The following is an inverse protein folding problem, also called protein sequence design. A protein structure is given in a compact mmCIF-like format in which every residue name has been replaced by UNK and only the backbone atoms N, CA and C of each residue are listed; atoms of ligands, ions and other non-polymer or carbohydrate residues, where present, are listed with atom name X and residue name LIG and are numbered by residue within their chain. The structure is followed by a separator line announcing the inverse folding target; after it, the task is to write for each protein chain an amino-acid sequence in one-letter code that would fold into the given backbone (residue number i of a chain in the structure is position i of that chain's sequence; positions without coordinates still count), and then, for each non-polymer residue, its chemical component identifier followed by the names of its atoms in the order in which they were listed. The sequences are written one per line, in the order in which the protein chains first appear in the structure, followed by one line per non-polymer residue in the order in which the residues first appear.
data_IF_346339926653
#
_entry.id   IF_346339926653
#
_cell.length_a   1.000
_cell.length_b   1.000
_cell.length_c   1.000
_cell.angle_alpha   90.00
_cell.angle_beta   90.00
_cell.angle_gamma   90.00
#
_symmetry.space_group_name_H-M   'P 1'
#
loop_
_entity.id
_entity.type
_entity.pdbx_description
1 polymer ?
#
# COMPACT_ATOMS: atom_id res chain seq x y z
N UNK A 1 18.50 -3.19 -11.27
CA UNK A 1 16.86 -2.71 -12.04
C UNK A 1 16.11 -2.74 -10.64
N UNK A 2 14.84 -1.66 -10.51
CA UNK A 2 14.09 -1.53 -9.33
C UNK A 2 12.70 -2.24 -9.20
N UNK A 3 12.31 -2.89 -8.43
CA UNK A 3 10.78 -3.44 -8.35
C UNK A 3 10.13 -2.70 -7.69
N UNK A 4 8.57 -2.57 -8.34
CA UNK A 4 7.36 -2.10 -7.52
C UNK A 4 7.19 -2.67 -6.61
N UNK A 5 6.11 -2.33 -5.84
CA UNK A 5 5.89 -2.90 -4.83
C UNK A 5 3.87 -2.68 -4.96
N UNK A 6 3.15 -3.93 -4.13
CA UNK A 6 2.09 -3.52 -3.73
C UNK A 6 2.15 -3.26 -2.33
N UNK A 7 1.88 -2.63 -1.75
CA UNK A 7 1.38 -2.37 -0.26
C UNK A 7 0.04 -2.25 0.36
N UNK A 8 -0.57 -3.08 1.31
CA UNK A 8 -1.86 -3.32 1.56
C UNK A 8 -1.53 -2.70 3.11
N UNK A 9 -2.39 -1.52 3.78
CA UNK A 9 -2.30 -1.23 4.93
C UNK A 9 -3.78 -1.59 5.51
N UNK A 10 -3.85 -2.62 6.35
CA UNK A 10 -5.66 -2.63 6.98
C UNK A 10 -5.97 -2.08 8.76
N UNK A 11 -6.45 -1.52 8.76
CA UNK A 11 -6.97 -1.11 9.85
C UNK A 11 -8.08 -1.64 10.67
N UNK A 12 -8.12 -2.19 11.81
CA UNK A 12 -8.78 -2.87 12.91
C UNK A 12 -9.04 -1.32 13.68
N UNK A 13 -9.06 -0.72 13.96
CA UNK A 13 -9.15 0.61 14.56
C UNK A 13 -8.79 2.14 13.52
N UNK A 14 -9.13 3.03 14.38
CA UNK A 14 -8.64 4.23 13.74
C UNK A 14 -7.29 4.40 13.46
N UNK A 15 -6.50 4.54 12.29
CA UNK A 15 -5.06 5.18 11.98
C UNK A 15 -4.83 6.11 11.36
N UNK A 16 -4.62 6.79 11.81
CA UNK A 16 -4.48 8.54 11.58
C UNK A 16 -2.89 8.65 11.12
N UNK A 17 -3.00 9.02 9.16
CA UNK A 17 -1.81 9.21 8.71
C UNK A 17 -0.86 7.78 8.76
N UNK A 18 -1.25 6.79 8.30
CA UNK A 18 -0.22 5.56 8.11
C UNK A 18 0.87 5.46 7.22
N UNK A 19 1.95 4.99 7.10
CA UNK A 19 3.41 5.12 6.37
C UNK A 19 4.04 3.80 6.54
N UNK A 20 4.73 3.73 5.36
CA UNK A 20 6.32 2.29 4.87
C UNK A 20 7.16 3.50 4.62
N UNK A 21 8.24 3.36 5.11
CA UNK A 21 9.40 3.55 5.18
C UNK A 21 10.73 2.31 4.59
N UNK A 22 11.61 2.85 3.57
CA UNK A 22 12.39 1.89 3.14
C UNK A 22 13.69 2.96 3.30
N UNK A 23 14.04 1.99 4.41
CA UNK A 23 15.39 2.41 4.89
C UNK A 23 16.63 2.62 4.31
N UNK A 24 17.14 1.84 3.37
CA UNK A 24 17.93 1.63 2.02
C UNK A 24 17.82 2.82 1.39
N UNK A 25 17.07 3.24 1.08
CA UNK A 25 16.83 4.85 0.11
C UNK A 25 16.26 5.77 0.25
N UNK A 26 16.13 5.76 2.07
CA UNK A 26 15.64 6.84 2.81
C UNK A 26 14.03 7.35 2.14
N UNK A 27 13.45 6.46 1.17
CA UNK A 27 12.02 7.50 0.63
C UNK A 27 10.82 6.28 1.67
N UNK A 28 9.92 7.37 1.44
CA UNK A 28 8.85 6.79 2.50
C UNK A 28 7.65 6.85 1.62
N UNK A 29 6.27 6.35 1.98
CA UNK A 29 5.13 6.72 1.05
C UNK A 29 4.12 6.81 2.56
N UNK A 30 3.54 8.52 2.90
CA UNK A 30 3.01 8.78 3.92
C UNK A 30 1.70 9.11 3.59
N UNK A 31 0.69 8.51 4.26
CA UNK A 31 -0.83 8.68 3.76
C UNK A 31 -2.11 9.59 4.35
N UNK A 32 -1.27 10.95 4.14
CA UNK A 32 -2.27 11.82 4.96
C UNK A 32 -0.68 12.22 5.98
N UNK A 33 -0.79 14.19 5.82
CA UNK A 33 0.18 14.77 6.02
C UNK A 33 -0.55 15.98 6.95
N UNK A 34 0.21 16.40 7.77
CA UNK A 34 -0.44 18.00 8.73
C UNK A 34 -1.22 18.80 8.33
N UNK A 35 -2.06 19.48 8.44
CA UNK A 35 -3.14 20.06 7.14
C UNK A 35 -3.70 19.75 6.54
N UNK A 36 -3.50 17.87 6.24
CA UNK A 36 -4.15 17.15 5.44
C UNK A 36 -4.41 15.90 5.49
N UNK A 37 -4.83 15.61 6.93
CA UNK A 37 -4.84 14.39 7.99
C UNK A 37 -5.58 14.01 7.08
N UNK A 38 -5.30 12.04 7.20
CA UNK A 38 -5.99 10.89 6.92
C UNK A 38 -6.12 9.95 7.86
N UNK A 39 -7.44 9.59 8.04
CA UNK A 39 -7.93 8.36 8.99
C UNK A 39 -8.27 7.38 8.30
N UNK A 40 -7.66 6.21 8.40
CA UNK A 40 -8.48 4.68 8.25
C UNK A 40 -8.81 4.41 8.98
N UNK A 41 -10.30 3.92 8.65
CA UNK A 41 -11.39 3.33 9.84
C UNK A 41 -11.26 2.18 9.95
N UNK A 42 -11.80 1.50 11.04
CA UNK A 42 -11.72 -0.08 10.95
C UNK A 42 -12.40 -0.95 9.91
N UNK A 43 -11.86 -1.72 9.67
CA UNK A 43 -12.59 -3.03 8.26
C UNK A 43 -12.12 -2.09 6.94
N UNK A 44 -11.03 -0.94 7.00
CA UNK A 44 -10.80 -0.36 5.67
C UNK A 44 -9.23 -0.51 5.22
N UNK A 45 -9.04 -0.53 4.61
CA UNK A 45 -7.90 -1.19 3.25
C UNK A 45 -7.36 0.17 2.64
N UNK A 46 -6.53 0.67 2.62
CA UNK A 46 -5.20 0.86 1.44
C UNK A 46 -4.67 0.44 0.67
N UNK A 47 -5.02 0.60 -0.63
CA UNK A 47 -3.45 -0.60 -1.11
C UNK A 47 -2.94 0.46 -2.67
N UNK A 48 -1.49 0.28 -2.47
CA UNK A 48 -0.74 1.53 -2.93
C UNK A 48 0.12 0.46 -4.00
N UNK A 49 0.29 0.91 -5.10
CA UNK A 49 0.87 0.68 -6.54
C UNK A 49 2.28 1.44 -6.61
N UNK A 50 3.14 1.09 -6.33
CA UNK A 50 4.40 1.57 -7.19
C UNK A 50 5.20 1.33 -8.19
N UNK A 51 4.38 0.48 -8.88
CA UNK A 51 4.81 -0.11 -10.26
C UNK A 51 4.81 0.88 -11.49
N UNK A 52 6.22 1.13 -12.01
CA UNK A 52 6.49 2.38 -13.70
C UNK A 52 4.87 2.44 -13.85
N UNK A 53 4.09 3.19 -14.08
CA UNK A 53 3.32 3.44 -14.95
C UNK A 53 1.56 3.11 -14.37
N UNK A 54 1.68 2.85 -12.93
CA UNK A 54 0.70 2.57 -12.30
C UNK A 54 0.98 3.16 -10.49
N UNK A 55 1.72 4.11 -10.71
CA UNK A 55 1.54 4.50 -9.49
C UNK A 55 0.26 5.47 -8.75
N UNK A 56 -0.37 4.62 -7.91
CA UNK A 56 -1.68 5.18 -7.28
C UNK A 56 -2.03 4.52 -5.78
N UNK A 57 -2.34 5.26 -5.30
CA UNK A 57 -2.96 5.11 -4.08
C UNK A 57 -4.41 4.85 -3.78
N UNK A 58 -5.10 3.84 -3.41
CA UNK A 58 -6.77 3.79 -3.06
C UNK A 58 -7.00 3.59 -1.86
N UNK A 59 -8.18 3.93 -1.27
CA UNK A 59 -8.94 3.50 -0.57
C UNK A 59 -9.89 2.50 -0.74
N UNK A 60 -9.78 1.13 -0.17
CA UNK A 60 -10.97 0.18 -0.50
C UNK A 60 -12.12 0.73 1.11
N UNK A 61 -13.32 0.92 0.80
CA UNK A 61 -14.36 0.72 2.33
C UNK A 61 -15.35 0.07 1.69
N UNK A 62 -15.96 -0.77 3.00
CA UNK A 62 -17.30 -0.97 2.58
C UNK A 62 -17.49 -3.00 1.68
N UNK A 63 -15.61 -3.30 1.43
CA UNK A 63 -15.41 -4.50 1.10
C UNK A 63 -15.10 -5.44 1.92
N UNK A 64 -15.34 -6.88 2.28
CA UNK A 64 -14.83 -7.79 3.26
C UNK A 64 -14.05 -8.69 2.81
N UNK A 65 -13.23 -9.60 3.71
CA UNK A 65 -12.10 -9.87 3.43
C UNK A 65 -12.43 -11.26 2.44
N UNK A 66 -13.34 -11.59 2.52
CA UNK A 66 -14.04 -12.88 1.87
C UNK A 66 -14.22 -12.39 0.45
N UNK A 67 -14.70 -10.98 0.51
CA UNK A 67 -14.98 -10.28 -0.97
C UNK A 67 -13.45 -10.28 -1.85
N UNK A 68 -12.94 -10.14 -1.19
CA UNK A 68 -11.47 -9.59 -1.74
C UNK A 68 -11.06 -10.45 -1.86
N UNK A 69 -10.92 -11.75 -1.14
CA UNK A 69 -10.13 -13.51 -1.42
C UNK A 69 -11.30 -13.98 -3.01
N UNK A 70 -12.20 -13.49 -3.30
CA UNK A 70 -12.85 -13.93 -4.16
C UNK A 70 -12.13 -13.62 -5.75
N UNK A 71 -11.28 -12.91 -5.87
CA UNK A 71 -10.66 -12.26 -6.50
C UNK A 71 -8.90 -12.59 -6.45
N UNK A 72 -8.52 -13.99 -7.24
CA UNK A 72 -7.19 -14.26 -7.24
C UNK A 72 -7.05 -14.54 -8.84
N UNK A 73 -5.53 -14.49 -8.45
CA UNK A 73 -4.78 -14.68 -9.71
C UNK A 73 -4.50 -15.75 -10.29
N UNK A 74 -3.76 -16.15 -11.23
CA UNK A 74 -3.99 -17.68 -11.76
C UNK A 74 -2.51 -18.39 -10.54
N UNK A 75 -1.83 -17.72 -9.68
CA UNK A 75 -0.84 -18.24 -9.15
C UNK A 75 -1.92 -17.95 -7.36
N UNK A 76 -3.06 -18.45 -7.07
CA UNK A 76 -3.56 -18.19 -6.37
C UNK A 76 -3.51 -17.01 -5.21
N UNK A 77 -2.58 -16.08 -5.56
CA UNK A 77 -2.45 -14.44 -5.11
C UNK A 77 -3.68 -13.48 -5.00
N UNK A 78 -3.94 -12.59 -4.45
CA UNK A 78 -5.00 -11.80 -4.49
C UNK A 78 -4.68 -10.87 -5.78
N UNK A 79 -5.70 -10.33 -6.93
CA UNK A 79 -5.32 -9.89 -7.39
C UNK A 79 -6.00 -8.25 -6.90
N UNK A 80 -5.33 -7.97 -6.87
CA UNK A 80 -5.54 -6.55 -6.02
C UNK A 80 -5.51 -5.12 -7.33
N UNK A 81 -5.24 -5.46 -8.48
CA UNK A 81 -5.74 -4.24 -9.72
C UNK A 81 -6.99 -4.81 -10.25
N UNK A 82 -7.74 -5.83 -9.92
CA UNK A 82 -9.08 -6.08 -9.63
C UNK A 82 -9.61 -5.92 -8.58
N UNK A 83 -9.16 -5.88 -7.51
CA UNK A 83 -9.98 -5.22 -6.11
C UNK A 83 -10.06 -3.65 -6.05
N UNK A 84 -9.34 -3.14 -6.60
CA UNK A 84 -9.22 -1.90 -6.56
C UNK A 84 -9.84 -1.10 -7.86
N UNK A 85 -9.70 -1.81 -9.08
CA UNK A 85 -11.11 -1.50 -9.75
C UNK A 85 -12.37 -1.88 -9.56
N UNK A 86 -12.87 -2.51 -8.69
CA UNK A 86 -14.10 -3.07 -8.23
C UNK A 86 -14.64 -2.04 -7.18
N UNK A 87 -13.45 -2.00 -6.13
CA UNK A 87 -13.74 -1.27 -4.91
C UNK A 87 -13.17 -0.10 -4.38
N UNK A 88 -12.52 0.33 -5.01
CA UNK A 88 -11.31 1.42 -4.80
C UNK A 88 -11.60 2.45 -4.84
N UNK A 89 -11.26 3.58 -4.44
CA UNK A 89 -11.14 4.90 -4.76
C UNK A 89 -9.87 5.84 -4.68
N UNK A 90 -9.28 6.34 -5.39
CA UNK A 90 -8.34 6.52 -5.80
C UNK A 90 -8.10 8.27 -4.40
N UNK A 91 -6.90 8.35 -3.79
CA UNK A 91 -6.79 8.94 -2.76
C UNK A 91 -4.85 9.80 -2.97
N UNK A 92 -4.97 10.07 -4.46
CA UNK A 92 -3.52 10.58 -4.14
C UNK A 92 -3.20 11.54 -3.43
N UNK A 93 -4.24 12.66 -3.21
CA UNK A 93 -4.56 13.85 -2.54
C UNK A 93 -4.00 13.91 -1.52
N UNK A 94 -3.58 12.53 -0.68
CA UNK A 94 -3.41 12.59 0.69
C UNK A 94 -2.11 12.56 0.23
N UNK A 95 -1.58 12.01 -0.33
CA UNK A 95 0.09 11.53 -0.51
C UNK A 95 1.13 12.56 -0.03
N UNK A 96 2.00 12.94 0.89
CA UNK A 96 3.02 13.75 1.33
C UNK A 96 3.75 13.95 0.26
N UNK A 97 3.62 15.07 -0.26
CA UNK A 97 4.53 16.01 -1.43
C UNK A 97 6.44 14.96 -1.40
N UNK A 98 6.88 15.45 -0.09
CA UNK A 98 7.93 14.93 0.66
C UNK A 98 8.49 13.47 0.39
N UNK A 99 7.32 12.70 0.19
CA UNK A 99 7.04 11.13 0.08
C UNK A 99 7.97 10.49 -1.52
N UNK A 100 7.73 9.55 -1.66
CA UNK A 100 8.15 8.88 -3.15
C UNK A 100 7.40 7.62 -3.25
N UNK A 101 7.26 7.37 -4.27
CA UNK A 101 6.80 5.83 -4.59
C UNK A 101 8.37 5.08 -4.24
N UNK A 102 8.08 3.91 -3.01
CA UNK A 102 9.31 3.15 -2.97
C UNK A 102 9.43 1.96 -3.89
N UNK A 103 10.58 1.86 -4.20
CA UNK A 103 10.58 0.56 -5.14
C UNK A 103 11.95 -0.28 -4.88
N UNK A 104 12.15 -1.82 -4.77
CA UNK A 104 12.77 -2.65 -4.35
C UNK A 104 14.05 -2.43 -4.89
N UNK A 105 15.52 -2.59 -4.40
CA UNK A 105 16.66 -2.48 -5.28
C UNK A 105 17.65 -4.10 -5.16
N UNK A 106 18.50 -4.02 -5.84
CA UNK A 106 19.37 -5.09 -5.46
C UNK A 106 19.73 -5.09 -3.93
N UNK A 107 20.11 -6.18 -3.31
CA UNK A 107 20.50 -6.66 -2.01
C UNK A 107 19.45 -6.38 -0.75
N UNK A 108 19.87 -5.52 0.11
CA UNK A 108 18.78 -5.82 1.23
C UNK A 108 17.87 -4.81 0.95
N UNK A 109 16.46 -5.17 1.27
CA UNK A 109 15.22 -3.36 1.32
C UNK A 109 14.52 -3.82 2.96
N UNK A 110 14.81 -3.41 3.55
CA UNK A 110 14.81 -3.20 5.00
C UNK A 110 13.02 -2.36 5.35
N UNK A 111 11.38 -3.03 5.29
CA UNK A 111 10.75 -1.80 4.92
C UNK A 111 9.82 -1.71 6.07
N UNK A 112 9.48 -0.65 6.79
CA UNK A 112 9.39 -0.60 8.21
C UNK A 112 8.14 0.13 8.19
N UNK A 113 6.80 0.64 9.13
CA UNK A 113 5.51 1.04 9.16
C UNK A 113 5.74 1.96 10.37
N UNK A 114 4.90 2.94 10.21
CA UNK A 114 4.65 3.85 11.20
C UNK A 114 3.24 4.44 11.18
N UNK A 115 2.66 5.35 12.19
CA UNK A 115 1.51 6.11 12.20
C UNK A 115 1.51 7.03 12.79
N UNK A 116 0.34 7.94 12.93
CA UNK A 116 0.75 9.20 13.78
C UNK A 116 -0.06 8.75 14.69
N UNK A 117 -1.08 7.94 14.70
CA UNK A 117 -1.76 7.43 15.69
C UNK A 117 -2.53 6.28 15.36
N UNK A 118 -2.64 5.59 16.52
CA UNK A 118 -3.55 4.16 16.20
C UNK A 118 -2.60 2.96 15.17
N UNK A 119 -1.31 2.77 15.63
CA UNK A 119 -0.13 2.20 15.32
C UNK A 119 -0.23 0.57 15.64
N UNK A 120 -1.30 0.38 16.64
CA UNK A 120 -1.65 -0.97 17.32
C UNK A 120 -2.63 -1.85 16.12
N UNK A 121 -3.42 -0.59 15.53
CA UNK A 121 -4.69 -1.10 14.80
C UNK A 121 -4.09 -1.32 13.20
N UNK A 122 -3.01 -0.98 12.91
CA UNK A 122 -2.56 -1.24 11.52
C UNK A 122 -1.68 -2.67 11.48
N UNK A 123 -2.04 -3.37 10.25
CA UNK A 123 -1.25 -4.25 9.99
C UNK A 123 -0.94 -3.73 8.54
N UNK A 124 0.51 -4.17 7.87
CA UNK A 124 0.98 -3.56 6.53
C UNK A 124 1.08 -5.27 5.95
N UNK A 125 1.12 -5.60 4.32
CA UNK A 125 1.75 -6.42 3.97
C UNK A 125 2.27 -5.77 2.62
N UNK A 126 3.16 -6.54 2.05
CA UNK A 126 3.94 -6.01 1.15
C UNK A 126 4.13 -7.39 -0.15
N UNK A 127 3.85 -6.92 -1.30
CA UNK A 127 3.86 -8.23 -2.22
C UNK A 127 4.51 -7.22 -3.65
N UNK A 128 5.30 -7.96 -3.88
CA UNK A 128 6.50 -7.85 -5.19
C UNK A 128 6.25 -8.91 -5.96
N UNK A 129 6.74 -8.80 -7.15
CA UNK A 129 7.23 -10.21 -8.28
C UNK A 129 8.63 -10.02 -8.68
N UNK A 130 9.09 -10.81 -8.97
CA UNK A 130 10.78 -10.61 -9.92
C UNK A 130 10.03 -11.41 -10.76
N UNK A 131 10.30 -10.74 -12.05
CA UNK A 131 10.63 -10.70 -13.57
C UNK A 131 11.82 -11.21 -13.94
N UNK A 132 12.78 -12.53 -14.45
CA UNK A 132 13.57 -12.70 -15.53
C UNK A 132 13.24 -12.78 -16.64
N UNK A 133 14.28 -12.06 -17.22
CA UNK A 133 14.39 -12.15 -19.20
C UNK A 133 13.92 -13.38 -19.29
N UNK A 134 12.62 -13.13 -20.28
CA UNK A 134 12.42 -14.39 -21.22
C UNK A 134 11.44 -15.18 -20.51
N UNK A 135 11.37 -14.83 -19.39
CA UNK A 135 10.34 -15.63 -18.74
C UNK A 135 9.14 -15.23 -18.54
#
# INVERSE_FOLDING_TARGET
DNIGITAIFRADGIVKNPAIYHSESGKYIKVGYAGNDFELQSGQYVVIFTHTGKKNIYLLGGVSQAEIEEHKDRYGMIDWETVVSMYGTIINQYLDEDGDFIQLQDGTNTITYNAESGINYLSVSVYYRISYLGV
#
